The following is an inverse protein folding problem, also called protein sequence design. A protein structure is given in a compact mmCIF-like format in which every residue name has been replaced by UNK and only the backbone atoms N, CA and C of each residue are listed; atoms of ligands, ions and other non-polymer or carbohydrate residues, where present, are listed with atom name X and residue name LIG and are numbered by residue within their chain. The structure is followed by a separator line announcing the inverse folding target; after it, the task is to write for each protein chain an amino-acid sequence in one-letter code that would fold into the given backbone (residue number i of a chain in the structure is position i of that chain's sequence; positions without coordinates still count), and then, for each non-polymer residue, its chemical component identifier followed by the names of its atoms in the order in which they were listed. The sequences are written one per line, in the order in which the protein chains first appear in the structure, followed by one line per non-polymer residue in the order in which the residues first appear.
data_IF_741038162445
#
_entry.id   IF_741038162445
#
_cell.length_a   1.000
_cell.length_b   1.000
_cell.length_c   1.000
_cell.angle_alpha   90.00
_cell.angle_beta   90.00
_cell.angle_gamma   90.00
#
_symmetry.space_group_name_H-M   'P 1'
#
loop_
_entity.id
_entity.type
_entity.pdbx_description
1 polymer ?
#
# COMPACT_ATOMS: atom_id res chain seq x y z
N UNK A 1 -39.25 -21.81 -3.20
CA UNK A 1 -40.01 -20.59 -3.92
C UNK A 1 -39.99 -20.11 -3.00
N UNK A 2 -39.28 -18.99 -2.54
CA UNK A 2 -39.20 -17.76 -1.52
C UNK A 2 -39.78 -16.54 -2.48
N UNK A 3 -40.48 -15.69 -1.75
CA UNK A 3 -41.90 -15.16 -2.10
C UNK A 3 -40.61 -13.42 -2.72
N UNK A 4 -40.65 -12.85 -3.14
CA UNK A 4 -40.00 -11.75 -3.79
C UNK A 4 -40.08 -10.48 -3.49
N UNK A 5 -40.70 -10.36 -1.85
CA UNK A 5 -41.54 -8.99 -1.63
C UNK A 5 -41.23 -9.67 0.06
N UNK A 6 -40.05 -10.67 0.60
CA UNK A 6 -40.03 -10.49 2.22
C UNK A 6 -38.63 -10.00 2.15
N UNK A 7 -39.01 -8.89 3.34
CA UNK A 7 -37.43 -8.14 3.51
C UNK A 7 -36.72 -8.68 4.33
N UNK A 8 -35.72 -8.75 3.20
CA UNK A 8 -34.24 -9.21 3.64
C UNK A 8 -33.87 -9.15 5.15
N UNK A 9 -33.77 -10.09 6.12
CA UNK A 9 -33.27 -10.04 7.30
C UNK A 9 -32.12 -9.34 7.42
N UNK A 10 -31.94 -8.28 8.73
CA UNK A 10 -31.15 -7.50 8.87
C UNK A 10 -29.68 -8.29 9.02
N UNK A 11 -29.97 -9.72 9.94
CA UNK A 11 -29.08 -10.49 10.41
C UNK A 11 -28.58 -11.57 9.04
N UNK A 12 -28.86 -11.44 7.74
CA UNK A 12 -28.47 -12.26 6.44
C UNK A 12 -27.69 -10.69 5.67
N UNK A 13 -28.12 -10.15 6.21
CA UNK A 13 -26.92 -8.61 5.58
C UNK A 13 -25.50 -8.88 5.80
N UNK A 14 -25.82 -9.01 7.52
CA UNK A 14 -24.69 -9.22 8.20
C UNK A 14 -23.88 -10.08 8.15
N UNK A 15 -24.46 -11.31 7.60
CA UNK A 15 -23.48 -12.54 7.09
C UNK A 15 -21.86 -11.84 6.62
N UNK A 16 -22.56 -10.78 5.73
CA UNK A 16 -21.52 -10.12 4.78
C UNK A 16 -20.65 -9.06 5.81
N UNK A 17 -19.43 -9.52 6.44
CA UNK A 17 -18.73 -8.33 6.93
C UNK A 17 -18.52 -6.68 6.29
N UNK A 18 -18.56 -6.95 4.57
CA UNK A 18 -18.37 -5.58 3.99
C UNK A 18 -19.51 -4.93 4.04
N UNK A 19 -20.96 -5.14 4.14
CA UNK A 19 -22.11 -4.43 4.32
C UNK A 19 -22.18 -3.93 5.81
N UNK A 20 -21.24 -4.34 6.98
CA UNK A 20 -21.12 -4.13 8.35
C UNK A 20 -20.70 -2.97 8.35
N UNK A 21 -19.84 -2.96 7.33
CA UNK A 21 -18.67 -2.03 6.66
C UNK A 21 -19.36 -0.77 6.24
N UNK A 22 -20.21 -0.93 5.48
CA UNK A 22 -21.26 0.27 4.24
C UNK A 22 -22.03 0.68 5.62
N UNK A 23 -22.98 0.08 6.20
CA UNK A 23 -23.84 0.96 7.11
C UNK A 23 -23.20 1.38 8.14
N UNK A 24 -21.66 1.04 8.77
CA UNK A 24 -21.29 1.79 9.92
C UNK A 24 -20.60 3.08 9.16
N UNK A 25 -20.21 3.08 7.33
CA UNK A 25 -19.67 4.08 7.26
C UNK A 25 -20.16 5.61 6.49
N UNK A 26 -21.55 5.07 6.04
CA UNK A 26 -22.42 5.69 5.43
C UNK A 26 -22.69 7.18 6.35
N UNK A 27 -22.53 7.83 5.61
CA UNK A 27 -22.87 9.37 6.01
C UNK A 27 -24.49 9.10 6.66
N UNK A 28 -24.85 9.80 7.76
CA UNK A 28 -25.82 9.77 8.68
C UNK A 28 -26.90 10.55 8.26
N UNK A 29 -26.45 11.69 7.83
CA UNK A 29 -27.74 12.53 7.19
C UNK A 29 -27.75 13.20 6.19
N UNK A 30 -26.46 12.97 5.49
CA UNK A 30 -26.17 13.80 4.10
C UNK A 30 -26.53 12.52 2.92
N UNK A 31 -25.92 11.29 3.54
CA UNK A 31 -26.11 10.22 2.82
C UNK A 31 -24.79 10.37 1.75
N UNK A 32 -24.07 9.38 1.08
CA UNK A 32 -23.10 9.36 0.19
C UNK A 32 -23.48 8.66 -1.58
N UNK A 33 -22.72 9.42 -2.34
CA UNK A 33 -22.63 9.02 -4.00
C UNK A 33 -21.94 7.59 -4.13
N UNK A 34 -21.90 6.67 -5.26
CA UNK A 34 -20.96 5.50 -5.06
C UNK A 34 -19.73 5.96 -4.79
N UNK A 35 -19.31 6.80 -6.01
CA UNK A 35 -17.76 6.71 -5.62
C UNK A 35 -17.44 6.98 -4.27
N UNK A 36 -18.07 8.29 -3.87
CA UNK A 36 -17.60 8.37 -2.22
C UNK A 36 -17.63 6.69 -1.12
N UNK A 37 -18.59 6.60 -1.82
CA UNK A 37 -18.91 5.07 -0.72
C UNK A 37 -17.46 4.17 -1.13
N UNK A 38 -17.21 3.89 -2.36
CA UNK A 38 -16.29 3.10 -2.90
C UNK A 38 -14.55 3.33 -2.23
N UNK A 39 -14.78 4.83 -1.76
CA UNK A 39 -13.76 5.11 -0.90
C UNK A 39 -13.57 4.84 0.68
N UNK A 40 -14.46 4.90 0.96
CA UNK A 40 -14.81 4.54 2.40
C UNK A 40 -15.03 3.03 3.20
N UNK A 41 -15.49 2.24 2.23
CA UNK A 41 -16.13 0.95 2.20
C UNK A 41 -14.86 0.01 1.75
N UNK A 42 -14.56 -0.83 2.11
CA UNK A 42 -13.99 -2.05 1.97
C UNK A 42 -14.83 -2.87 0.97
N UNK A 43 -14.58 -3.27 -0.24
CA UNK A 43 -15.11 -3.66 -1.61
C UNK A 43 -14.04 -4.96 -2.23
N UNK A 44 -13.01 -5.40 -1.34
CA UNK A 44 -12.20 -6.86 -1.69
C UNK A 44 -13.41 -7.80 -1.73
N UNK A 45 -13.13 -8.31 -3.18
CA UNK A 45 -14.14 -9.67 -3.76
C UNK A 45 -15.12 -9.41 -3.46
N UNK A 46 -15.77 -7.75 -3.53
CA UNK A 46 -17.06 -7.87 -3.63
C UNK A 46 -17.78 -6.60 -4.48
N UNK A 47 -18.35 -6.71 -5.08
CA UNK A 47 -19.07 -5.84 -6.25
C UNK A 47 -19.70 -4.93 -5.55
N UNK A 48 -19.87 -3.36 -5.15
CA UNK A 48 -20.10 -2.65 -4.26
C UNK A 48 -22.13 -2.33 -4.78
N UNK A 49 -22.35 -3.06 -5.91
CA UNK A 49 -23.75 -3.27 -6.26
C UNK A 49 -24.25 -4.06 -5.45
N UNK A 50 -23.97 -5.24 -5.39
CA UNK A 50 -24.59 -6.44 -4.62
C UNK A 50 -24.69 -5.62 -3.38
N UNK A 51 -24.24 -4.78 -2.55
CA UNK A 51 -24.00 -4.65 -1.62
C UNK A 51 -24.96 -3.25 -0.94
N UNK A 52 -25.06 -2.71 -2.05
CA UNK A 52 -26.41 -1.57 -2.17
C UNK A 52 -27.95 -2.39 -2.17
N UNK A 53 -27.66 -3.09 -3.06
CA UNK A 53 -28.98 -3.84 -3.47
C UNK A 53 -30.06 -4.86 -2.26
N UNK A 54 -28.45 -5.45 -1.55
CA UNK A 54 -28.79 -6.25 -0.06
C UNK A 54 -29.17 -4.92 0.97
N UNK A 55 -28.62 -3.70 0.94
CA UNK A 55 -28.98 -3.15 1.91
C UNK A 55 -30.00 -1.92 2.39
N UNK A 56 -30.73 -2.20 0.54
CA UNK A 56 -31.86 -1.76 0.37
C UNK A 56 -32.88 -2.67 0.10
N UNK A 57 -32.95 -3.81 -0.11
CA UNK A 57 -34.03 -4.71 0.34
C UNK A 57 -34.41 -5.41 1.54
N UNK A 58 -33.21 -4.67 2.37
CA UNK A 58 -33.35 -4.98 4.01
C UNK A 58 -33.49 -3.73 4.51
N UNK A 59 -34.11 -2.51 4.15
CA UNK A 59 -34.78 -1.10 4.13
C UNK A 59 -33.30 -0.59 5.06
N UNK A 60 -32.02 -1.03 4.86
CA UNK A 60 -30.53 0.28 5.89
C UNK A 60 -30.86 0.89 4.94
N UNK A 61 -30.87 1.13 3.59
CA UNK A 61 -30.42 2.64 3.13
C UNK A 61 -31.76 2.77 1.87
N UNK A 62 -31.56 4.29 1.61
CA UNK A 62 -32.74 4.38 0.37
C UNK A 62 -32.11 5.15 -0.63
N UNK A 63 -31.98 5.23 -1.95
CA UNK A 63 -31.71 5.56 -3.02
C UNK A 63 -32.84 7.09 -3.00
N UNK A 64 -32.12 7.92 -2.83
CA UNK A 64 -32.43 9.32 -3.43
C UNK A 64 -32.10 9.62 -4.64
N UNK A 65 -32.86 10.38 -5.31
CA UNK A 65 -32.08 11.20 -6.48
C UNK A 65 -32.19 12.82 -6.26
N UNK A 66 -31.11 13.46 -6.26
CA UNK A 66 -30.74 14.76 -5.72
C UNK A 66 -30.80 15.60 -7.71
N UNK A 67 -32.01 16.17 -7.47
CA UNK A 67 -32.10 17.35 -8.57
C UNK A 67 -32.19 18.54 -7.80
N UNK A 68 -30.43 18.90 -7.87
CA UNK A 68 -30.11 20.73 -7.72
C UNK A 68 -29.30 20.76 -8.99
N UNK A 69 -29.41 21.68 -9.20
CA UNK A 69 -29.61 22.77 -10.68
C UNK A 69 -27.68 22.80 -11.26
N UNK A 70 -27.00 22.30 -10.26
CA UNK A 70 -25.52 22.61 -10.40
C UNK A 70 -24.51 21.04 -10.70
N UNK A 71 -25.31 19.91 -10.22
CA UNK A 71 -24.62 18.79 -9.88
C UNK A 71 -25.18 17.75 -10.97
N UNK A 72 -24.01 16.93 -11.75
CA UNK A 72 -24.63 16.10 -12.51
C UNK A 72 -25.69 15.01 -11.81
N UNK A 73 -26.97 14.74 -12.36
CA UNK A 73 -27.83 13.64 -11.58
C UNK A 73 -26.90 12.25 -11.36
N UNK A 74 -26.59 12.36 -9.56
CA UNK A 74 -25.89 11.35 -9.35
C UNK A 74 -27.17 10.79 -8.45
N UNK A 75 -27.04 9.04 -8.15
CA UNK A 75 -28.10 8.77 -7.39
C UNK A 75 -27.25 8.81 -5.85
N UNK A 76 -28.13 8.99 -4.63
CA UNK A 76 -27.58 9.21 -3.62
C UNK A 76 -27.97 8.11 -2.64
N UNK A 77 -27.02 7.41 -1.71
CA UNK A 77 -27.42 6.92 -0.65
C UNK A 77 -27.65 6.84 0.74
N UNK A 78 -28.80 7.11 1.09
CA UNK A 78 -29.00 7.65 2.83
C UNK A 78 -29.07 6.54 3.87
N UNK A 79 -29.17 6.55 4.85
CA UNK A 79 -29.63 5.88 6.08
C UNK A 79 -31.24 5.87 6.03
N UNK A 80 -31.86 5.28 6.09
CA UNK A 80 -33.50 4.97 6.45
C UNK A 80 -33.72 4.90 8.27
N UNK A 81 -34.32 5.28 8.85
CA UNK A 81 -34.65 5.68 10.15
C UNK A 81 -34.04 4.03 10.52
N UNK A 82 -34.53 2.56 10.52
CA UNK A 82 -34.22 1.55 10.49
C UNK A 82 -31.78 1.63 10.36
N UNK A 83 -31.70 2.00 9.21
CA UNK A 83 -30.42 2.23 8.89
C UNK A 83 -29.65 2.73 10.03
N UNK A 84 -30.20 3.68 10.26
CA UNK A 84 -29.60 4.62 11.69
C UNK A 84 -29.42 4.42 12.43
N UNK A 85 -30.77 3.71 13.23
CA UNK A 85 -30.80 2.79 14.28
C UNK A 85 -29.57 1.46 14.21
N UNK A 86 -29.52 1.17 13.64
CA UNK A 86 -28.65 -0.01 13.30
C UNK A 86 -27.18 0.47 13.11
N UNK A 87 -26.99 1.45 12.85
CA UNK A 87 -25.15 2.61 12.81
C UNK A 87 -25.36 2.54 14.34
N UNK A 88 -26.11 3.33 14.71
CA UNK A 88 -26.00 3.47 15.91
C UNK A 88 -26.00 2.67 17.22
N UNK A 89 -26.23 1.57 16.94
CA UNK A 89 -25.46 0.10 17.69
C UNK A 89 -23.89 -0.39 17.02
N UNK A 90 -23.96 -0.24 15.86
CA UNK A 90 -22.65 -0.83 15.44
C UNK A 90 -21.43 0.47 15.92
N UNK A 91 -21.61 1.61 16.07
CA UNK A 91 -21.06 2.63 16.52
C UNK A 91 -20.71 2.60 18.32
N UNK A 92 -22.09 2.19 18.77
CA UNK A 92 -22.01 2.39 20.28
C UNK A 92 -21.05 0.50 20.90
N UNK A 93 -20.72 -0.27 19.57
CA UNK A 93 -19.77 -1.31 20.03
C UNK A 93 -18.30 -1.37 19.40
N UNK A 94 -18.17 -0.01 18.95
CA UNK A 94 -16.86 0.78 18.31
C UNK A 94 -16.46 -0.21 16.97
N UNK A 95 -17.20 -0.29 16.27
CA UNK A 95 -17.31 -1.20 14.76
C UNK A 95 -17.07 -0.52 14.00
N UNK A 96 -17.34 1.09 13.78
CA UNK A 96 -16.80 2.22 13.24
C UNK A 96 -15.34 2.43 13.43
N UNK A 97 -14.95 2.42 14.46
CA UNK A 97 -13.32 3.21 14.79
C UNK A 97 -12.32 1.86 14.46
N UNK A 98 -13.23 0.38 14.18
CA UNK A 98 -12.70 -1.25 14.18
C UNK A 98 -12.26 -0.71 12.56
N UNK A 99 -13.33 -0.32 11.83
CA UNK A 99 -13.60 -0.57 10.27
C UNK A 99 -12.52 0.51 9.99
N UNK A 100 -12.33 1.66 10.43
CA UNK A 100 -11.09 3.10 10.27
C UNK A 100 -9.94 2.45 10.54
N UNK A 101 -9.75 1.72 10.79
CA UNK A 101 -8.24 1.59 11.96
C UNK A 101 -7.95 -0.13 10.30
N UNK A 102 -8.68 -0.65 10.08
CA UNK A 102 -8.70 -1.84 9.12
C UNK A 102 -8.42 -1.23 8.06
N UNK A 103 -9.47 -0.44 7.33
CA UNK A 103 -8.98 0.67 6.38
C UNK A 103 -7.70 1.34 6.19
N UNK A 104 -7.24 1.39 7.32
CA UNK A 104 -5.93 2.57 7.28
C UNK A 104 -4.70 1.58 7.25
N UNK A 105 -4.67 0.65 8.17
CA UNK A 105 -3.94 -0.68 8.11
C UNK A 105 -3.57 -0.99 6.53
N UNK A 106 -4.68 -1.35 6.00
CA UNK A 106 -5.08 -2.03 4.36
C UNK A 106 -4.70 -0.58 3.34
N UNK A 107 -4.78 0.46 3.32
CA UNK A 107 -3.68 1.68 2.72
C UNK A 107 -2.20 1.41 2.90
N UNK A 108 -2.37 1.88 4.37
CA UNK A 108 -0.85 1.38 4.38
C UNK A 108 0.40 0.48 4.41
N UNK A 109 -1.09 -0.79 4.42
CA UNK A 109 0.66 -1.92 3.39
C UNK A 109 0.10 -1.87 2.61
N UNK A 110 -0.96 -1.64 1.59
CA UNK A 110 -0.75 -1.44 -0.54
C UNK A 110 0.30 -0.21 -0.67
N UNK A 111 0.74 0.02 -0.14
CA UNK A 111 1.56 1.47 -0.01
C UNK A 111 2.76 0.61 0.61
N UNK A 112 3.16 0.15 1.00
CA UNK A 112 4.52 -0.61 1.34
C UNK A 112 4.57 -1.08 0.75
N UNK A 113 3.69 -1.94 -0.12
CA UNK A 113 3.55 -2.69 -1.38
C UNK A 113 3.70 -2.05 -2.49
N UNK A 114 3.70 -0.98 -3.03
CA UNK A 114 3.53 -0.52 -3.84
C UNK A 114 5.54 0.40 -4.17
N UNK A 115 5.90 0.63 -2.95
CA UNK A 115 6.85 1.17 -2.36
C UNK A 115 8.02 0.21 -2.71
N UNK A 116 7.84 -1.28 -2.21
CA UNK A 116 8.54 -2.53 -2.75
C UNK A 116 8.57 -2.65 -3.86
N UNK A 117 7.52 -2.47 -4.95
CA UNK A 117 7.64 -2.94 -6.12
C UNK A 117 8.35 -2.32 -6.39
N UNK A 118 8.32 -0.70 -6.71
CA UNK A 118 9.16 0.24 -7.00
C UNK A 118 10.69 -0.09 -6.68
N UNK A 119 10.74 -0.16 -6.10
CA UNK A 119 12.65 -0.53 -5.40
C UNK A 119 13.31 -1.82 -5.99
N UNK A 120 12.26 -2.85 -6.17
CA UNK A 120 12.47 -4.31 -7.37
C UNK A 120 12.52 -3.92 -8.48
N UNK A 121 11.82 -3.22 -8.59
CA UNK A 121 12.07 -2.46 -10.41
C UNK A 121 13.06 -1.47 -10.92
N UNK A 122 13.24 -1.10 -9.62
CA UNK A 122 14.36 0.17 -9.38
C UNK A 122 15.51 -0.66 -9.72
N UNK A 123 15.79 -1.57 -8.71
CA UNK A 123 17.20 -2.35 -8.47
C UNK A 123 17.03 -3.71 -9.40
N UNK A 124 15.96 -3.94 -10.13
CA UNK A 124 16.33 -4.98 -11.39
C UNK A 124 16.51 -6.18 -10.67
N UNK A 125 15.86 -6.71 -9.84
CA UNK A 125 15.56 -7.83 -8.83
C UNK A 125 14.84 -8.10 -9.44
N UNK A 126 15.35 -9.24 -10.54
CA UNK A 126 14.51 -9.91 -11.36
C UNK A 126 14.70 -11.57 -10.93
N UNK A 127 13.55 -12.18 -11.06
CA UNK A 127 13.04 -13.18 -10.53
C UNK A 127 13.84 -14.54 -10.48
N UNK A 128 15.42 -14.11 -11.56
CA UNK A 128 16.23 -15.12 -11.49
C UNK A 128 17.41 -14.88 -10.93
N UNK A 129 17.49 -13.89 -9.79
CA UNK A 129 18.00 -14.29 -8.49
C UNK A 129 17.14 -15.45 -7.46
N UNK A 130 17.87 -16.18 -7.37
CA UNK A 130 17.36 -16.96 -5.60
C UNK A 130 17.95 -16.07 -4.70
N UNK A 131 16.73 -15.69 -3.87
CA UNK A 131 17.09 -14.82 -2.72
C UNK A 131 17.94 -15.97 -2.24
N UNK A 132 19.48 -16.02 -2.00
CA UNK A 132 20.25 -16.77 -1.03
C UNK A 132 19.71 -16.35 0.40
N UNK A 133 18.59 -16.67 1.29
CA UNK A 133 18.11 -16.66 2.58
C UNK A 133 18.55 -15.49 3.22
N UNK A 134 18.50 -13.94 2.51
CA UNK A 134 19.31 -12.61 3.57
C UNK A 134 17.93 -12.60 4.89
N UNK A 135 17.93 -13.28 5.57
CA UNK A 135 17.42 -13.33 7.00
C UNK A 135 18.16 -12.56 7.91
N UNK A 136 18.25 -11.36 7.46
CA UNK A 136 18.72 -10.31 8.92
C UNK A 136 17.76 -9.94 9.48
N UNK A 137 18.02 -11.29 10.56
CA UNK A 137 17.18 -11.04 11.85
C UNK A 137 18.20 -9.74 12.87
N UNK A 138 17.59 -8.62 12.85
CA UNK A 138 18.06 -7.54 13.62
C UNK A 138 18.24 -8.44 14.81
N UNK A 139 19.89 -8.82 15.09
CA UNK A 139 20.05 -8.89 16.54
C UNK A 139 20.56 -10.14 16.69
N UNK A 140 21.18 -11.09 15.63
CA UNK A 140 21.47 -12.10 15.55
C UNK A 140 23.52 -11.91 14.73
N UNK A 141 24.45 -12.67 15.59
CA UNK A 141 25.89 -12.50 15.29
C UNK A 141 25.97 -12.35 13.75
N UNK A 142 26.85 -11.61 12.92
CA UNK A 142 27.30 -11.89 11.57
C UNK A 142 27.52 -13.29 11.53
N UNK A 143 27.33 -14.27 10.21
CA UNK A 143 28.18 -15.22 10.21
C UNK A 143 29.75 -14.81 9.34
N UNK A 144 30.77 -15.82 9.97
CA UNK A 144 31.78 -15.36 9.63
C UNK A 144 32.41 -16.14 8.00
N UNK A 145 31.82 -15.01 6.84
CA UNK A 145 31.78 -15.12 5.62
C UNK A 145 33.14 -15.98 5.56
N UNK A 146 33.79 -16.63 5.23
CA UNK A 146 34.91 -17.02 4.88
C UNK A 146 35.02 -16.72 3.04
N UNK A 147 35.75 -15.55 3.45
CA UNK A 147 35.87 -14.59 1.54
C UNK A 147 36.47 -16.22 1.05
N UNK A 148 37.90 -16.53 1.16
CA UNK A 148 38.51 -17.80 0.49
C UNK A 148 37.57 -18.79 -0.28
N UNK A 149 36.42 -19.35 0.46
CA UNK A 149 35.13 -20.05 -0.36
C UNK A 149 34.60 -19.26 -1.48
N UNK A 150 34.27 -18.67 -1.30
CA UNK A 150 33.45 -17.59 -2.36
C UNK A 150 34.37 -17.01 -3.44
N UNK A 151 35.38 -16.78 -3.14
CA UNK A 151 36.83 -16.36 -4.32
C UNK A 151 36.79 -17.64 -5.37
N UNK A 152 36.75 -18.79 -4.27
CA UNK A 152 37.22 -20.55 -5.28
C UNK A 152 36.07 -20.49 -5.87
N UNK A 153 35.10 -20.27 -6.10
CA UNK A 153 33.49 -20.61 -6.13
C UNK A 153 33.76 -20.08 -7.83
N UNK A 154 33.73 -18.52 -7.35
CA UNK A 154 33.76 -17.57 -8.26
C UNK A 154 34.83 -18.07 -9.33
N UNK A 155 35.57 -18.44 -9.25
CA UNK A 155 37.07 -18.62 -10.24
C UNK A 155 36.57 -19.98 -11.03
N UNK A 156 35.97 -20.62 -10.34
CA UNK A 156 35.74 -22.53 -11.24
C UNK A 156 34.33 -22.03 -12.36
N UNK A 157 33.77 -20.91 -11.73
CA UNK A 157 32.12 -20.80 -12.66
C UNK A 157 32.85 -19.84 -13.72
N UNK A 158 34.09 -19.01 -13.75
CA UNK A 158 34.46 -17.90 -15.05
C UNK A 158 35.69 -18.77 -15.70
N UNK A 159 36.18 -19.72 -15.71
CA UNK A 159 37.25 -20.55 -16.02
C UNK A 159 37.23 -20.13 -17.92
N UNK A 160 36.15 -19.90 -18.29
CA UNK A 160 36.04 -19.65 -20.06
C UNK A 160 36.64 -17.75 -20.14
N UNK A 161 36.36 -17.67 -19.14
CA UNK A 161 36.43 -15.57 -19.32
C UNK A 161 38.06 -15.47 -18.55
N UNK A 162 38.68 -16.43 -18.43
CA UNK A 162 39.86 -15.68 -18.12
C UNK A 162 41.16 -16.21 -18.79
N UNK A 163 41.26 -17.78 -19.74
CA UNK A 163 41.73 -18.23 -20.83
C UNK A 163 41.90 -17.61 -21.76
N UNK A 164 40.95 -16.61 -22.24
CA UNK A 164 40.70 -15.87 -23.87
C UNK A 164 42.16 -14.97 -23.59
N UNK A 165 43.29 -15.94 -24.76
CA UNK A 165 44.62 -15.53 -25.07
C UNK A 165 44.70 -13.62 -25.69
N UNK A 166 44.91 -12.95 -25.02
CA UNK A 166 44.60 -11.59 -25.84
C UNK A 166 46.33 -11.41 -26.19
N UNK A 167 46.48 -11.76 -27.44
CA UNK A 167 47.62 -11.59 -28.07
C UNK A 167 46.62 -10.61 -28.79
N UNK A 168 45.98 -9.70 -28.82
CA UNK A 168 45.67 -8.59 -29.60
C UNK A 168 45.74 -7.22 -29.69
N UNK A 169 46.63 -6.59 -30.15
CA UNK A 169 46.61 -4.67 -30.34
C UNK A 169 45.80 -3.99 -29.45
N UNK A 170 46.44 -3.18 -28.78
CA UNK A 170 45.57 -2.07 -28.09
C UNK A 170 45.54 -0.92 -28.94
N UNK A 171 44.70 -0.41 -29.32
CA UNK A 171 44.84 1.22 -30.27
C UNK A 171 45.22 1.66 -28.37
N UNK A 172 46.47 2.77 -28.24
CA UNK A 172 47.16 3.95 -27.61
C UNK A 172 46.19 4.88 -28.50
N UNK A 173 45.21 5.47 -27.68
CA UNK A 173 45.13 7.20 -27.46
C UNK A 173 44.54 8.29 -26.61
N UNK A 174 45.10 8.37 -25.73
CA UNK A 174 44.79 8.86 -24.72
C UNK A 174 45.66 9.74 -24.37
N UNK A 175 45.40 11.10 -24.73
CA UNK A 175 46.35 12.26 -24.77
C UNK A 175 46.65 12.17 -23.16
N UNK A 176 48.13 12.91 -23.19
CA UNK A 176 48.46 13.49 -22.11
C UNK A 176 48.19 15.22 -21.85
N UNK A 177 47.10 15.22 -20.91
CA UNK A 177 47.51 16.65 -20.40
C UNK A 177 47.83 16.58 -18.77
N UNK A 178 49.37 16.93 -18.40
CA UNK A 178 49.62 17.75 -17.35
C UNK A 178 48.88 17.13 -15.68
N UNK A 179 49.50 16.82 -14.75
CA UNK A 179 49.40 17.03 -13.53
C UNK A 179 49.15 18.75 -13.17
N UNK A 180 48.86 18.44 -12.22
CA UNK A 180 48.76 20.05 -11.39
C UNK A 180 47.94 19.94 -10.22
N UNK A 181 48.55 19.67 -9.13
CA UNK A 181 48.70 19.55 -7.39
C UNK A 181 47.62 19.86 -6.96
N UNK A 182 46.45 18.94 -6.13
CA UNK A 182 45.78 19.56 -4.60
C UNK A 182 46.52 19.36 -4.04
N UNK A 183 46.49 20.58 -3.48
CA UNK A 183 46.67 21.19 -2.23
C UNK A 183 45.82 20.79 -0.99
N UNK A 184 46.14 20.46 0.67
CA UNK A 184 45.12 19.73 1.56
C UNK A 184 44.52 20.77 1.85
N UNK A 185 43.14 20.21 2.52
CA UNK A 185 41.89 20.91 3.11
C UNK A 185 42.18 20.92 4.63
N UNK A 186 42.21 21.99 4.63
CA UNK A 186 42.26 22.41 6.21
C UNK A 186 41.42 22.21 7.11
N UNK A 187 41.17 21.49 8.13
CA UNK A 187 39.98 21.32 9.40
C UNK A 187 40.31 22.64 9.73
N UNK A 188 39.49 23.44 10.46
CA UNK A 188 39.20 24.08 11.51
C UNK A 188 37.40 23.74 12.36
N UNK A 189 37.63 23.38 13.07
CA UNK A 189 36.44 23.39 14.09
C UNK A 189 36.07 24.47 14.92
N UNK A 190 35.60 25.01 15.77
CA UNK A 190 34.90 24.56 16.31
C UNK A 190 33.34 25.37 16.60
N UNK A 191 32.08 24.83 16.71
CA UNK A 191 31.04 25.64 17.81
C UNK A 191 31.17 25.64 19.31
N UNK A 192 30.86 26.69 19.58
CA UNK A 192 29.42 26.85 20.35
C UNK A 192 28.56 28.08 20.55
N UNK A 193 27.81 27.84 20.84
CA UNK A 193 26.61 28.69 21.49
C UNK A 193 25.55 30.10 21.45
N UNK A 194 24.65 30.30 21.47
CA UNK A 194 23.80 31.29 22.03
C UNK A 194 23.66 32.59 22.10
N UNK A 195 22.48 33.39 22.49
CA UNK A 195 21.15 33.30 23.11
C UNK A 195 20.01 34.35 21.92
N UNK A 196 18.80 33.88 22.29
CA UNK A 196 18.11 34.79 22.70
C UNK A 196 17.21 35.88 22.14
N UNK A 197 16.18 36.37 21.96
CA UNK A 197 14.87 37.23 22.11
C UNK A 197 15.36 38.75 21.03
N UNK A 198 14.12 38.90 20.58
CA UNK A 198 12.48 39.60 20.51
C UNK A 198 11.83 39.49 19.77
#
# INVERSE_FOLDING_TARGET
MSDPNEDLPVADVFDDWHAIGLIARLDRDDGNIKAEIEEKVDLTGKPLKTLLDNAIDAELIEETQIQAGDHPRSDRYQLTERGKAVQSLLRSRGIDELQQSYLTAKTALQRAADEAQEIIEAEHLHKKYPQRDYWVRTGSDQPEIDTEQLLAEVQEEHEDLFNADIRGEWPMDVRDEETGSREPVETWGSTPDEEEED
#
